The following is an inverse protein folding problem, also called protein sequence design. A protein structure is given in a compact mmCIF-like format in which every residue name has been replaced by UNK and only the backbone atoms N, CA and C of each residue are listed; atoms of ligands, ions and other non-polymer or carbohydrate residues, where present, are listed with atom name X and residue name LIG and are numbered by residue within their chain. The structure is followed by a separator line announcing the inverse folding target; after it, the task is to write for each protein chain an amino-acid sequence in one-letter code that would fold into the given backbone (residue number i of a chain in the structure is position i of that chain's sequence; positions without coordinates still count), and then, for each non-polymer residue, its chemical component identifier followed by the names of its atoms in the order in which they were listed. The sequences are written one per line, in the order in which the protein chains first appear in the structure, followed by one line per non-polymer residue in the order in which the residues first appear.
data_IF_464295408509
#
_entry.id   IF_464295408509
#
_cell.length_a   1.000
_cell.length_b   1.000
_cell.length_c   1.000
_cell.angle_alpha   90.00
_cell.angle_beta   90.00
_cell.angle_gamma   90.00
#
_symmetry.space_group_name_H-M   'P 1'
#
loop_
_entity.id
_entity.type
_entity.pdbx_description
1 polymer ?
#
# COMPACT_ATOMS: atom_id res chain seq x y z
N UNK A 1 6.84 -0.35 27.98
CA UNK A 1 6.37 1.04 27.31
C UNK A 1 6.30 0.74 25.96
N UNK A 2 5.07 0.29 25.38
CA UNK A 2 4.90 0.26 24.26
C UNK A 2 5.31 1.62 23.07
N UNK A 3 6.20 0.78 22.14
CA UNK A 3 6.51 2.04 21.54
C UNK A 3 5.78 2.07 20.35
N UNK A 4 5.17 3.24 20.21
CA UNK A 4 4.45 3.70 19.02
C UNK A 4 4.97 3.50 17.99
N UNK A 5 3.95 2.32 17.24
CA UNK A 5 4.48 1.74 15.98
C UNK A 5 4.52 2.75 14.80
N UNK A 6 5.14 3.66 14.91
CA UNK A 6 4.86 4.40 13.73
C UNK A 6 5.19 3.69 12.52
N UNK A 7 3.84 3.21 11.97
CA UNK A 7 3.96 2.52 10.78
C UNK A 7 4.74 2.75 9.49
N UNK A 8 5.51 1.42 8.95
CA UNK A 8 6.58 1.94 8.42
C UNK A 8 5.72 2.02 6.87
N UNK A 9 6.11 3.56 6.63
CA UNK A 9 5.71 4.36 5.58
C UNK A 9 5.52 3.39 4.13
N UNK A 10 6.67 2.60 4.02
CA UNK A 10 6.51 1.74 2.70
C UNK A 10 5.32 0.60 2.93
N UNK A 11 5.30 -0.55 4.28
CA UNK A 11 4.56 -1.44 4.42
C UNK A 11 3.34 -1.09 4.40
N UNK A 12 3.04 0.64 5.21
CA UNK A 12 1.39 0.99 4.95
C UNK A 12 1.10 1.02 3.25
N UNK A 13 2.13 1.70 2.55
CA UNK A 13 1.45 2.20 1.34
C UNK A 13 1.82 0.60 0.31
N UNK A 14 2.52 -0.12 0.45
CA UNK A 14 2.28 -1.30 -0.27
C UNK A 14 0.92 -2.25 0.17
N UNK A 15 0.66 -2.20 1.58
CA UNK A 15 -0.32 -2.94 2.10
C UNK A 15 -1.67 -2.55 1.85
N UNK A 16 -1.56 -1.15 1.51
CA UNK A 16 -3.43 0.02 1.06
C UNK A 16 -3.37 -0.48 -0.56
N UNK A 17 -2.05 -0.36 -1.50
CA UNK A 17 -2.26 -0.76 -2.82
C UNK A 17 -2.25 -2.40 -2.79
N UNK A 18 -2.20 -3.31 -2.17
CA UNK A 18 -2.37 -4.63 -2.31
C UNK A 18 -3.90 -5.02 -1.90
N UNK A 19 -4.68 -4.32 -0.80
CA UNK A 19 -5.74 -4.66 -0.24
C UNK A 19 -6.64 -4.32 -0.97
N UNK A 20 -6.59 -2.74 -1.50
CA UNK A 20 -7.78 -2.70 -2.78
C UNK A 20 -7.26 -2.82 -3.99
N UNK A 21 -6.55 -3.37 -4.51
CA UNK A 21 -5.86 -4.33 -5.33
C UNK A 21 -5.67 -2.88 -6.68
N UNK A 22 -5.39 -1.82 -6.06
CA UNK A 22 -4.64 -0.35 -6.77
C UNK A 22 -4.05 -0.95 -8.04
N UNK A 23 -4.49 -0.29 -8.97
CA UNK A 23 -3.74 -1.03 -10.31
C UNK A 23 -1.94 0.41 -9.76
N UNK A 24 -1.00 -0.41 -10.63
CA UNK A 24 0.04 0.39 -10.19
C UNK A 24 1.11 0.57 -11.38
N UNK A 25 2.19 1.54 -11.48
CA UNK A 25 3.10 1.43 -12.76
C UNK A 25 4.18 1.51 -11.66
N UNK A 26 5.33 0.64 -11.85
CA UNK A 26 6.42 0.68 -11.20
C UNK A 26 7.25 0.50 -12.25
N UNK A 27 8.00 2.10 -12.12
CA UNK A 27 9.13 2.38 -12.62
C UNK A 27 10.31 1.55 -12.10
N UNK A 28 11.18 1.15 -13.03
CA UNK A 28 12.53 0.27 -12.73
C UNK A 28 13.49 1.47 -13.06
N UNK A 29 14.58 1.67 -12.31
CA UNK A 29 15.82 2.27 -12.33
C UNK A 29 16.68 2.40 -13.42
N UNK A 30 16.43 1.42 -14.44
CA UNK A 30 16.59 1.75 -15.85
C UNK A 30 16.00 1.83 -16.97
N UNK A 31 14.33 2.59 -16.70
CA UNK A 31 13.31 3.44 -17.31
C UNK A 31 12.56 2.35 -17.53
N UNK A 32 12.40 1.26 -17.73
CA UNK A 32 11.12 0.06 -17.68
C UNK A 32 10.06 0.50 -16.97
N UNK A 33 9.01 0.02 -17.65
CA UNK A 33 7.52 0.22 -16.46
C UNK A 33 7.25 -0.97 -16.67
N UNK A 34 6.55 -1.32 -15.57
CA UNK A 34 5.60 -2.50 -14.94
C UNK A 34 4.38 -1.50 -15.00
N UNK A 35 3.26 -2.78 -15.57
CA UNK A 35 2.16 -2.21 -14.79
C UNK A 35 1.21 -3.27 -14.18
N UNK A 36 0.43 -3.25 -13.27
CA UNK A 36 0.02 -4.84 -12.52
C UNK A 36 -0.86 -4.11 -11.24
N UNK A 37 -1.13 -5.08 -10.65
CA UNK A 37 -1.79 -5.64 -8.93
C UNK A 37 -0.29 -6.00 -8.19
N UNK A 38 -0.17 -5.39 -6.89
CA UNK A 38 0.66 -5.98 -6.19
C UNK A 38 -0.39 -6.57 -5.39
N UNK A 39 0.12 -7.97 -5.33
CA UNK A 39 -0.47 -9.28 -4.80
C UNK A 39 0.39 -9.82 -3.24
N UNK A 40 1.29 -9.49 -3.52
CA UNK A 40 2.27 -9.55 -2.11
C UNK A 40 3.38 -8.82 -2.35
N UNK A 41 4.45 -8.83 -1.12
CA UNK A 41 5.27 -8.17 -0.90
C UNK A 41 5.96 -8.77 0.57
N UNK A 42 7.51 -8.94 0.13
CA UNK A 42 8.11 -8.98 1.47
C UNK A 42 9.20 -7.64 2.14
N UNK A 43 10.05 -8.14 2.35
CA UNK A 43 11.14 -6.68 3.02
C UNK A 43 11.83 -6.23 1.70
N UNK A 44 12.58 -7.58 0.72
CA UNK A 44 13.36 -7.43 -0.64
C UNK A 44 12.30 -7.12 -2.11
N UNK A 45 11.45 -7.71 -2.05
CA UNK A 45 10.84 -7.90 -3.02
C UNK A 45 9.06 -7.48 -3.36
N UNK A 46 8.49 -7.40 -4.55
CA UNK A 46 7.29 -7.32 -4.50
C UNK A 46 6.58 -8.42 -5.67
N UNK A 47 5.68 -9.27 -5.56
CA UNK A 47 5.28 -9.62 -6.54
C UNK A 47 3.74 -8.95 -7.32
N UNK A 48 3.94 -8.43 -8.61
CA UNK A 48 3.11 -8.17 -9.43
C UNK A 48 2.49 -8.74 -10.05
N UNK A 49 0.95 -8.51 -10.53
CA UNK A 49 0.61 -9.56 -11.60
C UNK A 49 -0.52 -8.86 -12.20
N UNK A 50 -0.21 -9.15 -13.81
CA UNK A 50 -0.86 -8.44 -14.82
C UNK A 50 -1.31 -9.71 -15.86
N UNK A 51 -2.45 -9.73 -16.13
CA UNK A 51 -2.70 -10.66 -17.69
C UNK A 51 -3.01 -11.91 -16.87
N UNK A 52 -3.29 -12.21 -15.82
CA UNK A 52 -3.07 -13.66 -15.16
C UNK A 52 -1.49 -13.87 -14.93
N UNK A 53 -0.52 -13.66 -15.11
CA UNK A 53 0.70 -13.60 -14.79
C UNK A 53 1.55 -13.09 -13.89
N UNK A 54 2.55 -13.62 -13.02
CA UNK A 54 2.80 -13.04 -11.83
C UNK A 54 4.23 -13.13 -12.11
N UNK A 55 5.03 -11.91 -11.96
CA UNK A 55 6.38 -11.66 -11.26
C UNK A 55 6.84 -10.88 -10.68
N UNK A 56 7.79 -11.79 -10.15
CA UNK A 56 8.71 -11.09 -8.94
C UNK A 56 9.67 -9.70 -9.41
N UNK A 57 8.99 -9.02 -9.12
CA UNK A 57 10.65 -7.88 -8.50
C UNK A 57 11.23 -7.43 -7.40
N UNK A 58 12.73 -7.18 -7.56
CA UNK A 58 13.29 -6.45 -6.65
C UNK A 58 13.48 -5.64 -6.35
N UNK A 59 13.47 -4.62 -4.97
CA UNK A 59 13.13 -3.61 -4.61
C UNK A 59 14.08 -2.77 -5.02
N UNK A 60 15.49 -3.42 -4.87
CA UNK A 60 16.70 -2.54 -5.84
C UNK A 60 16.63 -2.06 -7.08
N UNK A 61 15.79 -2.57 -7.97
CA UNK A 61 15.52 -2.24 -9.00
C UNK A 61 14.08 -1.39 -9.51
N UNK A 62 13.64 -1.01 -8.51
CA UNK A 62 12.46 -0.37 -8.27
C UNK A 62 12.81 1.30 -8.46
N UNK A 63 12.48 2.38 -9.59
CA UNK A 63 12.64 3.58 -8.84
C UNK A 63 11.70 3.96 -8.35
N UNK A 64 9.95 3.82 -8.77
CA UNK A 64 9.27 4.49 -8.34
C UNK A 64 7.97 3.73 -8.48
N UNK A 65 6.97 3.89 -7.37
CA UNK A 65 5.84 2.71 -7.67
C UNK A 65 4.16 4.24 -7.20
N UNK A 66 3.98 4.14 -8.80
CA UNK A 66 3.09 5.22 -8.77
C UNK A 66 1.40 4.19 -9.02
N UNK A 67 0.79 4.58 -7.99
CA UNK A 67 -0.68 3.72 -8.20
C UNK A 67 -2.16 4.87 -9.27
N UNK A 68 -2.62 4.26 -9.79
CA UNK A 68 -3.61 5.16 -11.15
C UNK A 68 -4.65 5.79 -10.11
N UNK A 69 -4.91 5.66 -8.42
CA UNK A 69 -5.67 6.36 -8.31
C UNK A 69 -5.07 6.93 -6.59
N UNK A 70 -5.30 7.92 -6.02
CA UNK A 70 -4.98 8.57 -4.67
C UNK A 70 -4.87 7.25 -3.70
N UNK A 71 -4.11 7.44 -3.19
CA UNK A 71 -4.17 6.20 -1.80
C UNK A 71 -4.07 7.27 -0.52
N UNK A 72 -4.93 6.99 0.10
CA UNK A 72 -4.95 7.46 1.69
C UNK A 72 -4.36 6.40 2.61
N UNK A 73 -3.11 7.28 2.85
CA UNK A 73 -2.15 6.69 4.03
C UNK A 73 -2.07 6.46 5.04
N UNK A 74 -3.74 7.53 5.45
CA UNK A 74 -3.79 7.56 7.18
C UNK A 74 -5.36 7.30 7.23
N UNK A 75 -6.02 6.27 7.99
CA UNK A 75 -7.23 6.15 8.61
C UNK A 75 -7.01 7.05 9.76
N UNK A 76 -7.77 8.13 10.37
CA UNK A 76 -7.59 8.56 11.46
C UNK A 76 -8.76 7.61 12.29
N UNK A 77 -8.39 6.62 13.38
CA UNK A 77 -9.14 5.99 13.90
C UNK A 77 -10.34 6.72 14.77
N UNK A 78 -10.57 7.72 14.56
CA UNK A 78 -11.51 8.99 15.24
C UNK A 78 -12.92 8.37 14.79
N UNK A 79 -13.47 7.14 14.56
CA UNK A 79 -14.64 6.70 14.42
C UNK A 79 -15.13 6.23 15.39
N UNK A 80 -14.80 6.78 16.60
CA UNK A 80 -14.51 5.54 17.85
C UNK A 80 -15.34 5.92 19.02
N UNK A 81 -15.96 7.64 18.84
CA UNK A 81 -16.51 8.34 20.27
C UNK A 81 -17.91 8.78 19.79
N UNK A 82 -18.64 8.24 19.03
CA UNK A 82 -19.96 8.83 18.84
C UNK A 82 -21.37 8.22 19.51
N UNK A 83 -20.92 7.59 20.55
CA UNK A 83 -21.78 6.91 21.06
C UNK A 83 -22.67 7.07 22.77
N UNK A 84 -22.69 7.84 23.34
CA UNK A 84 -22.57 8.37 24.48
C UNK A 84 -23.60 9.59 25.27
N UNK A 85 -23.90 10.20 24.36
CA UNK A 85 -24.44 11.41 24.86
C UNK A 85 -26.27 11.15 24.27
N UNK A 86 -26.91 10.79 24.55
CA UNK A 86 -28.13 10.32 24.53
C UNK A 86 -28.96 10.33 25.37
N UNK A 87 -28.48 10.63 26.73
CA UNK A 87 -29.80 9.92 27.76
C UNK A 87 -29.38 11.23 29.24
N UNK A 88 -29.88 12.43 28.43
CA UNK A 88 -30.31 13.14 29.70
C UNK A 88 -31.29 14.29 28.90
N UNK A 89 -32.47 14.33 28.54
CA UNK A 89 -33.46 15.18 28.48
C UNK A 89 -34.74 14.47 29.18
#
# INVERSE_FOLDING_TARGET
MSSDKMQNLQDVFLNQVRKQKIPVTVFLVNGVKLQGIITWFDNFCVLLRRDGHSQLVYKHAISTVMPTTPVTLYVDDDEGESAIQEVVG
#
